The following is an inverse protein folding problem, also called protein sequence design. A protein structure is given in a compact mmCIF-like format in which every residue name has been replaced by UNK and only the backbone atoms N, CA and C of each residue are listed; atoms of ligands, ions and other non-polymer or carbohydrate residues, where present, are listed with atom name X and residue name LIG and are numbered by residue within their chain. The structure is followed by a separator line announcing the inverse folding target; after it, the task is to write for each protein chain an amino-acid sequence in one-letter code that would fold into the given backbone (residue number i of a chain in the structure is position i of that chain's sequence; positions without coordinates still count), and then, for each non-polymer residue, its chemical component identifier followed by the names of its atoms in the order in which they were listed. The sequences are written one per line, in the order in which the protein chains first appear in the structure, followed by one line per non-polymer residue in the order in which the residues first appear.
data_IF_203453334638
#
_entry.id   IF_203453334638
#
_cell.length_a   1.000
_cell.length_b   1.000
_cell.length_c   1.000
_cell.angle_alpha   90.00
_cell.angle_beta   90.00
_cell.angle_gamma   90.00
#
_symmetry.space_group_name_H-M   'P 1'
#
loop_
_entity.id
_entity.type
_entity.pdbx_description
1 polymer ?
#
# COMPACT_ATOMS: atom_id res chain seq x y z
N UNK A 1 -10.55 12.14 11.62
CA UNK A 1 -11.19 10.95 11.58
C UNK A 1 -10.92 10.06 12.88
N UNK A 2 -9.26 9.63 12.80
CA UNK A 2 -8.92 8.98 13.99
C UNK A 2 -8.93 8.75 15.47
N UNK A 3 -9.78 10.18 16.01
CA UNK A 3 -10.60 10.35 17.33
C UNK A 3 -11.84 9.55 17.17
N UNK A 4 -12.65 9.55 16.09
CA UNK A 4 -13.99 9.62 16.02
C UNK A 4 -13.88 7.74 16.40
N UNK A 5 -13.09 6.78 15.65
CA UNK A 5 -12.89 4.85 15.94
C UNK A 5 -12.28 4.83 17.11
N UNK A 6 -11.81 5.34 18.25
CA UNK A 6 -10.82 4.20 19.09
C UNK A 6 -10.88 2.59 19.34
N UNK A 7 -11.90 2.10 19.58
CA UNK A 7 -12.36 1.15 19.60
C UNK A 7 -12.27 0.48 18.66
N UNK A 8 -12.81 0.85 17.34
CA UNK A 8 -12.80 -0.23 16.04
C UNK A 8 -11.61 -0.23 15.25
N UNK A 9 -10.73 0.16 15.13
CA UNK A 9 -9.13 0.94 15.26
C UNK A 9 -8.46 -0.68 15.96
N UNK A 10 -8.94 -0.77 17.57
CA UNK A 10 -8.11 -1.80 18.40
C UNK A 10 -8.45 -3.26 17.62
N UNK A 11 -9.57 -3.31 16.84
CA UNK A 11 -10.36 -4.87 16.63
C UNK A 11 -9.88 -5.02 15.23
N UNK A 12 -8.33 -4.31 14.74
CA UNK A 12 -7.60 -4.45 13.61
C UNK A 12 -8.20 -4.79 12.28
N UNK A 13 -9.72 -4.18 12.02
CA UNK A 13 -10.25 -4.19 10.86
C UNK A 13 -10.93 -3.12 10.53
N UNK A 14 -10.33 -2.04 10.47
CA UNK A 14 -10.35 -0.41 10.47
C UNK A 14 -9.53 0.14 9.44
N UNK A 15 -9.20 0.32 8.21
CA UNK A 15 -8.32 0.76 7.74
C UNK A 15 -8.98 2.72 7.85
N UNK A 16 -8.06 3.86 7.85
CA UNK A 16 -8.99 5.17 7.78
C UNK A 16 -7.84 5.98 7.38
N UNK A 17 -8.18 6.02 5.81
CA UNK A 17 -7.39 6.92 4.90
C UNK A 17 -8.22 8.51 4.73
N UNK A 18 -7.55 9.33 4.12
CA UNK A 18 -7.86 10.65 4.15
C UNK A 18 -9.51 10.90 4.07
N UNK A 19 -9.98 10.09 2.88
CA UNK A 19 -11.28 10.35 2.58
C UNK A 19 -11.79 9.12 2.39
N UNK A 20 -11.47 7.94 3.02
CA UNK A 20 -12.34 6.30 2.73
C UNK A 20 -11.76 5.63 4.13
N UNK A 21 -13.29 4.86 4.60
CA UNK A 21 -13.24 4.02 5.63
C UNK A 21 -13.31 2.63 5.42
N UNK A 22 -12.38 1.47 5.35
CA UNK A 22 -12.61 0.59 4.90
C UNK A 22 -12.96 -0.71 6.21
N UNK A 23 -13.85 -1.19 6.12
CA UNK A 23 -13.82 -2.09 7.19
C UNK A 23 -13.95 -3.48 6.50
N UNK A 24 -13.20 -4.29 7.26
CA UNK A 24 -12.32 -5.86 7.01
C UNK A 24 -13.49 -7.18 8.16
N UNK A 25 -13.61 -7.82 7.88
CA UNK A 25 -14.07 -8.77 8.98
C UNK A 25 -14.17 -10.10 8.32
N UNK A 26 -13.72 -10.85 9.26
CA UNK A 26 -13.75 -12.80 8.41
C UNK A 26 -15.40 -13.40 8.72
N UNK A 27 -16.44 -12.72 8.99
CA UNK A 27 -17.56 -13.98 8.87
C UNK A 27 -18.52 -12.46 8.40
N UNK A 28 -20.10 -12.97 7.70
CA UNK A 28 -20.89 -11.69 7.88
C UNK A 28 -21.49 -11.35 8.88
N UNK A 29 -21.52 -11.56 10.19
CA UNK A 29 -22.29 -11.37 10.94
C UNK A 29 -21.98 -10.51 11.45
N UNK A 30 -20.29 -10.62 11.61
CA UNK A 30 -19.41 -9.55 11.90
C UNK A 30 -18.85 -8.17 11.28
N UNK A 31 -19.15 -8.69 10.20
CA UNK A 31 -19.23 -7.57 8.93
C UNK A 31 -20.70 -6.58 9.37
N UNK A 32 -21.79 -7.32 9.07
CA UNK A 32 -23.26 -6.58 9.40
C UNK A 32 -23.24 -6.00 10.64
N UNK A 33 -22.48 -6.56 11.96
CA UNK A 33 -22.51 -5.76 13.32
C UNK A 33 -21.45 -5.00 13.30
N UNK A 34 -20.44 -4.99 12.76
CA UNK A 34 -19.12 -3.73 12.94
C UNK A 34 -20.15 -2.33 11.80
N UNK A 35 -20.08 -2.99 10.46
CA UNK A 35 -20.89 -1.57 9.71
C UNK A 35 -22.10 -0.83 10.63
N UNK A 36 -22.65 -1.64 11.38
CA UNK A 36 -24.11 -1.15 11.79
C UNK A 36 -23.60 0.07 13.10
N UNK A 37 -22.85 -1.15 14.00
CA UNK A 37 -21.96 0.30 14.95
C UNK A 37 -21.24 1.24 14.40
N UNK A 38 -20.12 1.29 13.24
CA UNK A 38 -19.69 2.83 12.31
C UNK A 38 -20.33 3.47 11.50
N UNK A 39 -21.81 3.01 11.17
CA UNK A 39 -22.79 3.82 10.79
C UNK A 39 -23.61 4.53 11.43
N UNK A 40 -23.62 4.44 13.14
CA UNK A 40 -24.18 4.66 14.46
C UNK A 40 -23.38 5.44 14.71
N UNK A 41 -21.69 5.47 14.56
CA UNK A 41 -20.69 6.52 14.98
C UNK A 41 -20.76 7.64 14.49
N UNK A 42 -20.79 7.22 13.06
CA UNK A 42 -20.59 8.14 11.66
C UNK A 42 -22.29 9.34 12.50
N UNK A 43 -23.20 8.95 12.43
CA UNK A 43 -24.17 9.59 12.59
C UNK A 43 -24.43 10.28 13.95
N UNK A 44 -23.73 9.77 15.32
CA UNK A 44 -23.64 10.81 15.40
C UNK A 44 -22.83 11.90 16.03
N UNK A 45 -21.46 11.87 15.04
CA UNK A 45 -20.53 13.02 15.05
C UNK A 45 -21.06 13.81 13.60
N UNK A 46 -22.36 13.70 13.11
CA UNK A 46 -22.79 14.59 12.15
C UNK A 46 -22.24 14.48 11.05
N UNK A 47 -21.20 13.18 10.70
CA UNK A 47 -20.68 13.25 9.31
C UNK A 47 -21.26 12.60 8.13
N UNK A 48 -21.07 12.95 6.88
CA UNK A 48 -21.86 12.63 5.65
C UNK A 48 -21.56 11.58 4.96
N UNK A 49 -21.80 10.87 4.48
CA UNK A 49 -21.35 9.90 3.77
C UNK A 49 -21.77 9.72 2.17
N UNK A 50 -21.39 9.86 1.19
CA UNK A 50 -21.54 10.25 -0.32
C UNK A 50 -22.01 9.08 -0.41
N UNK A 51 -23.16 8.30 -0.80
CA UNK A 51 -23.78 7.28 -1.07
C UNK A 51 -23.23 6.14 -2.48
N UNK A 52 -23.02 7.99 -3.59
CA UNK A 52 -22.33 7.16 -4.82
C UNK A 52 -21.00 6.78 -4.93
N UNK A 53 -20.31 6.86 -3.80
CA UNK A 53 -18.73 6.43 -3.30
C UNK A 53 -18.95 5.30 -2.03
N UNK A 54 -20.34 5.05 -1.75
CA UNK A 54 -20.37 4.45 -1.09
C UNK A 54 -20.46 2.46 -1.45
N UNK A 55 -19.18 1.70 -1.49
CA UNK A 55 -19.36 0.60 -2.09
C UNK A 55 -19.63 -0.27 -0.79
N UNK A 56 -20.34 -1.59 -1.22
CA UNK A 56 -21.02 -2.69 0.16
C UNK A 56 -20.36 -3.67 -0.86
N UNK A 57 -20.06 -4.75 0.27
CA UNK A 57 -19.59 -5.94 1.01
C UNK A 57 -18.88 -6.41 -0.73
N UNK A 58 -17.32 -6.71 -0.23
CA UNK A 58 -16.51 -7.19 -1.48
C UNK A 58 -15.86 -8.75 -0.92
N UNK A 59 -15.51 -9.42 -1.75
CA UNK A 59 -14.70 -10.48 -1.16
C UNK A 59 -13.44 -9.94 -1.41
N UNK A 60 -12.78 -9.01 -1.93
CA UNK A 60 -11.81 -8.38 -2.39
C UNK A 60 -11.96 -6.73 -3.01
N UNK A 61 -11.00 -5.48 -1.93
CA UNK A 61 -11.55 -4.71 -2.69
C UNK A 61 -10.43 -3.88 -2.88
N UNK A 62 -10.42 -3.32 -4.47
CA UNK A 62 -9.02 -2.31 -4.76
C UNK A 62 -9.05 -0.99 -4.33
N UNK A 63 -8.04 -0.72 -3.25
CA UNK A 63 -8.43 0.56 -2.66
C UNK A 63 -6.65 1.34 -2.96
N UNK A 64 -6.50 2.27 -2.53
CA UNK A 64 -5.53 3.04 -2.58
C UNK A 64 -3.92 1.99 -3.43
N UNK A 65 -4.26 1.57 -4.41
CA UNK A 65 -3.09 1.19 -5.50
C UNK A 65 -2.47 -0.82 -4.34
N UNK A 66 -3.72 -1.16 -3.11
CA UNK A 66 -3.95 -2.38 -2.97
C UNK A 66 -4.76 -3.15 -3.04
N UNK A 67 -4.77 -4.47 -2.99
CA UNK A 67 -5.71 -5.44 -2.84
C UNK A 67 -5.87 -6.14 -1.32
N UNK A 68 -7.40 -5.22 -0.68
CA UNK A 68 -7.46 -5.35 0.57
C UNK A 68 -8.45 -7.13 0.79
N UNK A 69 -7.68 -7.80 0.96
CA UNK A 69 -8.91 -9.40 1.04
C UNK A 69 -9.39 -9.93 2.27
N UNK A 70 -9.75 -9.11 3.33
CA UNK A 70 -10.26 -9.36 4.39
C UNK A 70 -8.90 -9.42 5.47
N UNK A 71 -7.92 -9.64 4.98
CA UNK A 71 -6.52 -9.82 6.00
C UNK A 71 -5.49 -9.90 5.40
N UNK A 72 -4.79 -10.14 4.12
CA UNK A 72 -3.93 -9.28 3.28
C UNK A 72 -3.58 -8.12 2.64
N UNK A 73 -2.57 -7.15 2.11
CA UNK A 73 -2.00 -6.79 1.99
C UNK A 73 -1.95 -6.73 0.79
N UNK A 74 -2.05 -6.63 -0.85
CA UNK A 74 -1.22 -7.19 -1.73
C UNK A 74 -0.96 -5.96 -2.87
N UNK A 75 0.19 -5.86 -3.31
CA UNK A 75 0.15 -5.15 -4.23
C UNK A 75 -0.81 -4.84 -5.42
N UNK A 76 -1.57 -3.72 -6.01
CA UNK A 76 -2.48 -3.65 -7.29
C UNK A 76 -1.07 -4.17 -8.44
N UNK A 77 -1.92 -5.43 -9.21
CA UNK A 77 -0.93 -5.91 -10.00
C UNK A 77 -1.41 -5.05 -11.68
N UNK A 78 -2.54 -4.16 -11.81
CA UNK A 78 -2.85 -3.15 -12.67
C UNK A 78 -1.68 -2.04 -12.91
N UNK A 79 -1.52 -1.64 -11.62
CA UNK A 79 -0.57 -0.09 -11.40
C UNK A 79 0.95 -0.97 -11.72
N UNK A 80 1.59 -1.93 -11.00
CA UNK A 80 2.36 -2.49 -11.43
C UNK A 80 2.74 -2.83 -12.99
N UNK A 81 1.80 -3.44 -13.73
CA UNK A 81 1.45 -3.70 -14.70
C UNK A 81 1.84 -2.33 -16.01
N UNK A 82 1.03 -1.39 -15.54
CA UNK A 82 1.64 -0.16 -16.32
C UNK A 82 2.99 0.76 -16.35
N UNK A 83 3.41 0.29 -14.77
CA UNK A 83 5.09 0.42 -14.55
C UNK A 83 6.24 -0.56 -15.18
N UNK A 84 5.79 -1.36 -15.47
CA UNK A 84 6.40 -2.59 -16.06
C UNK A 84 6.52 -2.60 -17.42
N UNK A 85 5.24 -2.03 -18.25
CA UNK A 85 5.26 -1.43 -19.78
C UNK A 85 5.86 -0.37 -19.99
N UNK A 86 6.01 0.31 -19.42
CA UNK A 86 6.98 1.57 -19.62
C UNK A 86 8.48 1.24 -20.22
N UNK A 87 8.99 2.36 -20.84
CA UNK A 87 10.29 1.93 -21.65
C UNK A 87 11.28 2.06 -20.25
N UNK A 88 12.19 2.15 -20.59
CA UNK A 88 13.66 1.84 -19.63
C UNK A 88 13.20 3.56 -19.72
N UNK A 89 13.74 4.24 -18.15
CA UNK A 89 13.96 5.62 -18.00
C UNK A 89 14.81 6.07 -18.89
N UNK A 90 15.10 7.42 -19.63
CA UNK A 90 15.53 8.00 -20.03
C UNK A 90 16.19 9.68 -19.41
N UNK A 91 15.49 9.90 -18.01
CA UNK A 91 15.70 11.16 -17.66
C UNK A 91 15.44 10.89 -16.21
N UNK A 92 16.38 12.13 -15.38
CA UNK A 92 16.41 12.04 -13.56
C UNK A 92 14.51 12.58 -13.21
N UNK A 93 13.88 12.65 -14.24
CA UNK A 93 12.62 13.14 -13.86
C UNK A 93 11.91 11.77 -13.68
N UNK A 94 12.04 10.80 -14.67
CA UNK A 94 11.83 9.48 -15.03
C UNK A 94 12.11 8.64 -13.73
N UNK A 95 13.65 8.96 -13.12
CA UNK A 95 14.26 8.13 -12.07
C UNK A 95 13.37 8.23 -10.63
N UNK A 96 13.17 9.66 -10.81
CA UNK A 96 12.45 10.03 -9.61
C UNK A 96 10.82 9.72 -9.59
N UNK A 97 10.08 9.76 -10.69
CA UNK A 97 9.01 8.88 -10.42
C UNK A 97 9.07 7.29 -10.36
N UNK A 98 9.84 7.19 -10.95
CA UNK A 98 10.44 5.37 -10.52
C UNK A 98 10.34 5.24 -8.90
N UNK A 99 10.72 5.78 -8.68
CA UNK A 99 11.69 5.48 -7.41
C UNK A 99 10.33 6.10 -6.20
N UNK A 100 9.69 7.09 -6.47
CA UNK A 100 8.19 7.11 -6.09
C UNK A 100 7.37 6.53 -5.94
N UNK A 101 7.45 5.60 -7.09
CA UNK A 101 6.60 4.85 -7.42
C UNK A 101 6.45 3.33 -6.66
N UNK A 102 8.27 2.65 -6.55
CA UNK A 102 8.65 2.34 -5.80
C UNK A 102 8.32 1.93 -4.32
N UNK A 103 8.89 3.50 -3.94
CA UNK A 103 8.80 3.45 -2.27
C UNK A 103 7.87 3.76 -1.43
N UNK A 104 6.16 3.68 -2.86
CA UNK A 104 5.41 3.19 -1.80
C UNK A 104 4.54 1.97 -1.90
N UNK A 105 5.89 1.41 -2.27
CA UNK A 105 5.60 -0.46 -1.64
C UNK A 105 6.57 -0.39 -1.30
N UNK A 106 7.28 0.10 -0.75
CA UNK A 106 8.75 -0.45 -0.37
C UNK A 106 8.25 -1.90 1.15
N UNK A 107 7.33 -1.69 1.88
CA UNK A 107 7.26 -2.60 3.05
C UNK A 107 6.92 -4.67 2.32
N UNK A 108 7.25 -4.49 0.91
CA UNK A 108 7.08 -5.60 0.16
C UNK A 108 8.17 -5.76 -0.36
N UNK A 109 9.15 -4.93 -0.64
CA UNK A 109 10.67 -5.33 -1.36
C UNK A 109 11.53 -5.53 -0.21
N UNK A 110 11.92 -6.71 0.08
CA UNK A 110 13.22 -7.34 0.98
C UNK A 110 14.55 -6.11 0.37
N UNK A 111 15.26 -5.57 1.03
CA UNK A 111 16.63 -4.76 1.15
C UNK A 111 16.20 -3.55 0.13
N UNK A 112 15.23 -3.37 0.24
CA UNK A 112 15.37 -2.09 -1.02
C UNK A 112 15.95 -0.72 -0.74
N UNK A 113 16.19 -0.65 0.56
CA UNK A 113 17.48 0.68 0.88
C UNK A 113 18.67 0.21 0.10
N UNK A 114 19.43 -0.91 0.15
CA UNK A 114 20.44 -1.39 -0.77
C UNK A 114 20.33 -1.69 -1.86
N UNK A 115 18.84 -2.19 -2.63
CA UNK A 115 18.71 -1.96 -4.38
C UNK A 115 18.66 -0.40 -4.97
N UNK A 116 17.72 0.61 -4.32
CA UNK A 116 17.30 1.86 -4.51
C UNK A 116 19.33 2.71 -4.60
N UNK A 117 19.78 2.46 -4.37
CA UNK A 117 21.18 3.35 -3.48
C UNK A 117 21.64 3.88 -4.83
N UNK A 118 21.95 3.25 -5.94
CA UNK A 118 22.37 3.24 -7.25
C UNK A 118 21.80 4.47 -8.06
N UNK A 119 20.17 4.16 -8.08
CA UNK A 119 19.46 4.43 -9.00
C UNK A 119 18.67 6.30 -8.12
N UNK A 120 19.12 6.42 -6.56
CA UNK A 120 18.82 7.41 -5.38
C UNK A 120 20.36 8.52 -6.41
N UNK A 121 21.50 8.11 -6.47
CA UNK A 121 22.44 8.94 -7.01
C UNK A 121 22.49 9.09 -7.83
N UNK A 122 21.28 8.94 -9.05
CA UNK A 122 21.17 9.68 -10.39
C UNK A 122 19.67 11.12 -9.95
N UNK A 123 19.21 10.71 -8.89
CA UNK A 123 18.77 11.99 -8.61
C UNK A 123 19.53 12.93 -8.11
N UNK A 124 21.22 12.89 -7.96
CA UNK A 124 21.63 14.30 -7.63
C UNK A 124 21.64 14.96 -8.45
N UNK A 125 21.68 16.63 -8.33
CA UNK A 125 21.56 17.58 -9.21
C UNK A 125 23.05 17.45 -10.41
N UNK A 126 23.91 17.36 -9.37
CA UNK A 126 25.48 17.36 -10.12
C UNK A 126 25.97 15.83 -10.83
N UNK A 127 25.57 14.53 -10.67
CA UNK A 127 25.23 13.27 -10.97
C UNK A 127 24.12 13.24 -12.56
N UNK A 128 25.71 13.50 -13.62
CA UNK A 128 25.39 12.70 -15.16
C UNK A 128 24.44 11.69 -15.23
N UNK A 129 23.52 12.05 -15.70
CA UNK A 129 22.25 10.62 -16.14
C UNK A 129 22.97 9.48 -17.38
N UNK A 130 23.18 8.31 -16.32
CA UNK A 130 23.34 7.43 -16.90
C UNK A 130 23.09 6.07 -16.47
N UNK A 131 22.82 5.46 -17.44
CA UNK A 131 22.00 4.01 -16.91
C UNK A 131 23.20 2.55 -17.02
N UNK A 132 23.98 2.70 -16.03
CA UNK A 132 25.38 2.12 -15.76
C UNK A 132 24.87 0.61 -15.46
N UNK A 133 25.69 -0.41 -15.72
CA UNK A 133 25.32 -1.73 -15.74
C UNK A 133 24.94 -2.14 -14.22
N UNK A 134 25.36 -1.19 -13.11
CA UNK A 134 25.03 -1.48 -11.98
C UNK A 134 23.52 -0.92 -11.56
N UNK A 135 23.18 0.46 -12.50
CA UNK A 135 21.97 1.11 -12.03
C UNK A 135 21.12 0.31 -13.13
N UNK A 136 20.93 -0.23 -14.41
CA UNK A 136 20.00 -1.64 -14.77
C UNK A 136 19.57 -2.21 -14.22
N UNK A 137 20.72 -2.70 -13.36
CA UNK A 137 20.61 -4.37 -12.48
C UNK A 137 19.53 -4.11 -11.11
N UNK A 138 19.94 -2.42 -10.94
CA UNK A 138 18.80 -2.07 -9.61
C UNK A 138 17.69 -2.25 -9.74
N UNK A 139 17.26 -1.38 -11.29
CA UNK A 139 16.39 -1.20 -11.72
C UNK A 139 15.50 -2.09 -11.96
N UNK A 140 16.15 -2.88 -12.48
CA UNK A 140 15.27 -4.45 -12.72
C UNK A 140 15.01 -5.01 -11.72
N UNK A 141 15.68 -5.28 -10.87
CA UNK A 141 15.85 -5.89 -9.33
C UNK A 141 14.45 -4.90 -8.48
N UNK A 142 14.46 -4.08 -8.84
CA UNK A 142 13.34 -3.19 -8.23
C UNK A 142 12.01 -3.87 -9.02
N UNK A 143 12.04 -4.06 -10.00
CA UNK A 143 10.78 -3.82 -10.91
C UNK A 143 10.04 -5.69 -10.75
N UNK A 144 11.21 -6.29 -10.54
CA UNK A 144 11.34 -8.20 -10.49
C UNK A 144 10.30 -8.24 -9.22
N UNK A 145 11.08 -7.64 -7.83
CA UNK A 145 9.88 -6.87 -6.56
C UNK A 145 9.11 -6.79 -6.47
N UNK A 146 8.61 -5.65 -7.49
CA UNK A 146 7.43 -5.12 -7.64
C UNK A 146 6.34 -6.04 -8.11
N UNK A 147 6.60 -7.06 -9.16
CA UNK A 147 5.60 -7.94 -9.71
C UNK A 147 5.85 -9.26 -8.98
N UNK A 148 6.29 -10.11 -7.82
CA UNK A 148 6.73 -10.82 -7.13
C UNK A 148 6.77 -10.43 -6.03
N UNK A 149 6.08 -9.70 -5.29
CA UNK A 149 5.92 -9.26 -4.03
C UNK A 149 4.89 -10.26 -3.26
N UNK A 150 5.01 -10.30 -2.05
CA UNK A 150 4.36 -11.28 -1.61
C UNK A 150 3.19 -10.40 -0.89
N UNK A 151 1.75 -10.99 -0.37
CA UNK A 151 0.99 -10.76 0.62
C UNK A 151 1.61 -10.36 1.83
N UNK A 152 1.28 -9.33 2.54
CA UNK A 152 1.50 -8.85 3.81
C UNK A 152 0.20 -9.08 4.32
N UNK A 153 0.10 -9.88 5.51
CA UNK A 153 -0.71 -9.76 6.85
C UNK A 153 -0.77 -8.49 7.50
N UNK A 154 -2.25 -8.08 7.64
CA UNK A 154 -2.27 -6.97 8.77
C UNK A 154 -1.72 -7.74 10.56
N UNK A 155 -1.07 -6.48 11.13
CA UNK A 155 -0.73 -7.05 12.01
C UNK A 155 -1.25 -7.49 12.86
N UNK A 156 -1.43 -8.54 13.58
CA UNK A 156 -1.84 -9.53 14.74
C UNK A 156 -1.28 -8.85 16.27
N UNK A 157 -2.28 -7.64 16.85
CA UNK A 157 -0.82 -7.25 18.00
C UNK A 157 -1.41 -7.75 19.37
N UNK A 158 -1.89 -9.62 19.38
CA UNK A 158 -2.33 -10.26 19.93
C UNK A 158 -0.73 -11.41 20.29
N UNK A 159 0.06 -10.96 19.35
CA UNK A 159 1.27 -11.69 19.05
C UNK A 159 2.60 -11.65 19.36
N UNK A 160 3.33 -12.12 19.79
CA UNK A 160 4.64 -11.46 19.38
C UNK A 160 5.25 -10.96 18.49
N UNK A 161 5.94 -10.12 18.40
CA UNK A 161 6.44 -9.66 16.89
C UNK A 161 8.11 -9.74 17.43
N UNK A 162 8.37 -10.95 16.10
CA UNK A 162 9.98 -10.94 15.77
C UNK A 162 10.30 -9.78 14.75
N UNK A 163 11.33 -9.24 15.14
CA UNK A 163 12.46 -8.53 14.23
C UNK A 163 13.46 -9.16 14.00
N UNK A 164 14.17 -9.22 12.60
CA UNK A 164 15.12 -10.00 12.16
C UNK A 164 16.12 -8.90 11.63
N UNK A 165 17.22 -8.59 12.02
CA UNK A 165 18.32 -7.73 11.49
C UNK A 165 19.42 -8.51 11.54
N UNK A 166 19.98 -8.05 10.00
CA UNK A 166 21.35 -8.17 9.03
C UNK A 166 21.99 -6.97 9.66
#
# INVERSE_FOLDING_TARGET
MNEIFPEQRSEECLIISIDDIIFCSKTWEEHIYRLSRALSKIQSVNMKISLKKFHFVFKELKELGHLVCGLPLGIDKNKVSEVLLNPMPQSKEEIQLFLGFSGYYIQHIKDFASIEKPLYELCDKDTVFEMTVDRLKAYESLRQSLTTAPLLLMADFKLPFNLYID
#
